data_IF_778814700680
#
_entry.id   IF_778814700680
#
_cell.length_a   1.000
_cell.length_b   1.000
_cell.length_c   1.000
_cell.angle_alpha   90.00
_cell.angle_beta   90.00
_cell.angle_gamma   90.00
#
_symmetry.space_group_name_H-M   'P 1'
#
loop_
_entity.id
_entity.type
_entity.pdbx_description
1 polymer ?
#
# COMPACT_ATOMS: atom_id res chain seq x y z
N UNK A 1 -13.40 -11.28 15.94
CA UNK A 1 -12.48 -12.51 16.34
C UNK A 1 -11.45 -12.16 16.07
N UNK A 2 -10.63 -11.27 15.53
CA UNK A 2 -9.06 -11.04 14.91
C UNK A 2 -8.00 -11.00 16.53
N UNK A 3 -8.61 -10.42 18.02
CA UNK A 3 -7.81 -9.93 18.95
C UNK A 3 -6.27 -10.55 19.08
N UNK A 4 -6.09 -12.11 18.99
CA UNK A 4 -5.10 -12.74 19.73
C UNK A 4 -4.16 -12.99 18.19
N UNK A 5 -4.83 -12.66 16.70
CA UNK A 5 -3.90 -13.44 15.76
C UNK A 5 -2.92 -12.05 15.70
N UNK A 6 -2.95 -10.68 15.47
CA UNK A 6 -2.16 -10.42 16.06
C UNK A 6 -1.06 -10.02 16.77
N UNK A 7 -1.22 -10.64 17.84
CA UNK A 7 -0.67 -10.47 18.98
C UNK A 7 0.41 -11.96 18.85
N UNK A 8 -0.45 -13.15 18.28
CA UNK A 8 0.81 -13.76 17.92
C UNK A 8 1.82 -13.25 16.94
N UNK A 9 1.04 -12.68 15.72
CA UNK A 9 1.64 -12.17 14.88
C UNK A 9 3.29 -11.16 15.02
N UNK A 10 2.81 -10.83 16.07
CA UNK A 10 3.75 -9.76 16.46
C UNK A 10 5.15 -10.28 17.65
N UNK A 11 4.72 -11.57 18.45
CA UNK A 11 5.27 -12.42 19.17
C UNK A 11 6.26 -12.99 17.90
N UNK A 12 5.65 -14.09 16.83
CA UNK A 12 6.46 -14.62 16.14
C UNK A 12 7.90 -13.68 14.88
N UNK A 13 6.85 -12.46 15.47
CA UNK A 13 7.74 -10.99 14.38
C UNK A 13 9.07 -11.19 15.63
N UNK A 14 8.90 -10.38 16.52
CA UNK A 14 10.21 -10.73 17.21
C UNK A 14 11.17 -12.02 17.84
N UNK A 15 10.40 -12.92 17.80
CA UNK A 15 11.35 -14.15 17.95
C UNK A 15 11.74 -14.61 16.24
N UNK A 16 11.89 -13.82 15.94
CA UNK A 16 12.94 -14.09 14.38
C UNK A 16 13.95 -14.48 14.55
N UNK A 17 14.89 -15.08 13.52
CA UNK A 17 16.10 -15.54 14.14
C UNK A 17 17.13 -14.57 13.81
N UNK A 18 18.19 -14.35 15.10
CA UNK A 18 19.12 -13.28 14.90
C UNK A 18 20.36 -13.75 14.21
N UNK A 19 20.45 -14.93 13.39
CA UNK A 19 20.97 -14.87 11.60
C UNK A 19 20.43 -14.26 10.81
N UNK A 20 19.16 -13.41 10.69
CA UNK A 20 18.75 -12.50 9.96
C UNK A 20 19.67 -11.15 9.76
N UNK A 21 19.57 -10.61 8.80
CA UNK A 21 20.31 -9.11 8.70
C UNK A 21 19.28 -8.24 9.70
N UNK A 22 19.31 -7.56 10.71
CA UNK A 22 18.86 -6.64 10.68
C UNK A 22 18.40 -5.19 9.44
N UNK A 23 16.93 -5.05 9.72
CA UNK A 23 16.64 -3.92 8.16
C UNK A 23 17.87 -2.84 8.28
N UNK A 24 18.36 -2.35 7.05
CA UNK A 24 18.94 -1.41 6.61
C UNK A 24 18.60 -0.44 6.61
N UNK A 25 18.81 1.07 6.82
CA UNK A 25 18.37 2.03 6.80
C UNK A 25 17.03 2.20 5.60
N UNK A 26 17.45 1.77 4.50
CA UNK A 26 17.22 1.76 2.73
C UNK A 26 16.05 1.05 2.35
N UNK A 27 16.20 -0.38 3.75
CA UNK A 27 14.92 -1.24 3.47
C UNK A 27 13.45 -0.58 3.04
N UNK A 28 12.79 -1.27 2.37
CA UNK A 28 11.43 -0.96 2.25
C UNK A 28 11.01 -1.17 3.01
N UNK A 29 10.86 -2.17 3.79
CA UNK A 29 10.21 -2.33 5.37
C UNK A 29 10.48 -1.05 6.21
N UNK A 30 11.26 -0.15 6.21
CA UNK A 30 10.82 1.09 6.72
C UNK A 30 9.54 1.68 6.66
N UNK A 31 8.91 1.46 5.35
CA UNK A 31 7.46 1.99 5.04
C UNK A 31 6.48 2.07 6.10
N UNK A 32 6.81 0.60 6.48
CA UNK A 32 5.62 -0.31 7.90
C UNK A 32 5.80 1.01 8.86
N UNK A 33 7.01 1.04 9.48
CA UNK A 33 6.87 2.08 10.28
C UNK A 33 6.20 3.62 10.25
N UNK A 34 6.50 3.98 9.16
CA UNK A 34 5.93 5.37 8.39
C UNK A 34 4.65 4.95 7.72
N UNK A 35 4.01 4.26 7.81
CA UNK A 35 2.47 2.90 7.08
C UNK A 35 1.72 4.79 6.72
N UNK A 36 1.53 5.00 5.39
CA UNK A 36 0.79 5.73 4.83
C UNK A 36 0.11 5.66 3.68
N UNK A 37 -1.08 5.81 3.72
CA UNK A 37 -1.85 5.57 2.34
C UNK A 37 -1.54 6.70 0.99
N UNK A 38 -1.60 5.84 0.40
CA UNK A 38 -1.74 6.81 -1.29
C UNK A 38 -3.38 7.73 -1.20
N UNK A 39 -2.93 8.57 -0.81
CA UNK A 39 -4.34 9.65 -1.16
C UNK A 39 -5.01 9.27 -2.48
N UNK A 40 -4.46 9.11 -3.43
CA UNK A 40 -4.94 9.14 -4.65
C UNK A 40 -5.56 7.51 -5.06
N UNK A 41 -5.10 6.16 -4.35
CA UNK A 41 -5.61 5.19 -4.57
C UNK A 41 -6.61 4.52 -3.45
N UNK A 42 -6.75 5.97 -2.41
CA UNK A 42 -8.23 5.57 -1.81
C UNK A 42 -9.15 6.33 -2.28
N UNK A 43 -9.02 7.17 -2.98
CA UNK A 43 -9.54 8.06 -3.74
C UNK A 43 -10.26 7.30 -4.70
N UNK A 44 -9.55 6.80 -5.80
CA UNK A 44 -9.65 5.61 -7.12
C UNK A 44 -10.56 3.79 -6.26
N UNK A 45 -10.31 3.64 -5.76
CA UNK A 45 -10.22 2.11 -5.62
C UNK A 45 -10.63 1.89 -4.06
N UNK A 46 -10.57 2.77 -3.11
CA UNK A 46 -11.27 2.71 -1.79
C UNK A 46 -9.83 2.47 -0.59
N UNK A 47 -10.06 2.67 0.22
CA UNK A 47 -9.24 2.06 1.40
C UNK A 47 -8.56 0.98 1.74
N UNK A 48 -9.48 -0.13 1.39
CA UNK A 48 -8.72 -1.62 1.63
C UNK A 48 -7.71 -1.80 0.23
N UNK A 49 -7.95 -1.38 -1.24
CA UNK A 49 -6.85 -1.81 -2.14
C UNK A 49 -5.55 -0.79 -1.93
N UNK A 50 -5.75 0.67 -2.02
CA UNK A 50 -4.88 1.66 -1.14
C UNK A 50 -4.12 0.84 -0.01
N UNK A 51 -4.76 -0.10 0.76
CA UNK A 51 -3.37 -0.45 2.16
C UNK A 51 -3.51 -1.80 1.02
N UNK A 52 -4.06 -2.82 0.53
CA UNK A 52 -3.04 -3.65 -0.39
C UNK A 52 -2.17 -3.52 -0.76
N UNK A 53 -2.23 -2.29 -1.65
CA UNK A 53 -1.15 -1.89 -2.81
C UNK A 53 0.16 -1.32 -1.75
N UNK A 54 -0.41 -0.27 -0.62
CA UNK A 54 1.23 -0.15 0.14
C UNK A 54 1.73 -1.30 0.88
N UNK A 55 0.84 -2.27 1.50
CA UNK A 55 1.95 -3.95 1.79
C UNK A 55 2.13 -4.57 0.75
N UNK A 56 1.88 -4.60 -0.37
CA UNK A 56 2.75 -5.08 -1.63
C UNK A 56 4.05 -3.83 -1.96
N UNK A 57 4.09 -2.66 -1.90
CA UNK A 57 5.22 -1.82 -2.16
C UNK A 57 6.02 -2.16 -1.35
N UNK A 58 5.34 -2.37 -0.02
CA UNK A 58 6.64 -2.15 1.21
C UNK A 58 6.73 -3.81 1.65
N UNK A 59 6.19 -4.76 1.48
CA UNK A 59 6.72 -6.31 1.33
C UNK A 59 7.41 -6.32 -0.16
N UNK A 60 7.76 -5.57 -1.15
CA UNK A 60 7.81 -6.07 -2.95
C UNK A 60 9.27 -7.18 -2.85
N UNK A 61 9.93 -6.80 -2.28
CA UNK A 61 10.95 -7.97 -1.98
C UNK A 61 10.99 -9.08 -1.69
N UNK A 62 10.03 -9.20 -0.77
CA UNK A 62 9.99 -10.60 0.23
C UNK A 62 8.62 -11.53 -0.75
N UNK A 63 8.02 -10.94 -1.99
CA UNK A 63 7.12 -11.35 -2.82
C UNK A 63 7.86 -12.00 -4.13
N UNK A 64 7.47 -12.89 -4.82
CA UNK A 64 5.69 -13.54 -4.42
C UNK A 64 5.68 -14.53 -3.67
N UNK A 65 4.28 -14.50 -3.26
CA UNK A 65 4.46 -15.74 -2.28
C UNK A 65 3.88 -16.70 -3.05
N UNK A 66 4.56 -18.02 -2.03
CA UNK A 66 3.49 -19.73 -2.88
C UNK A 66 3.08 -20.00 -3.38
N UNK A 67 2.01 -21.14 -3.27
CA UNK A 67 1.01 -21.77 -3.61
C UNK A 67 0.20 -21.75 -1.89
N UNK A 68 1.00 -21.80 -1.18
CA UNK A 68 0.55 -21.71 0.04
C UNK A 68 0.13 -20.31 0.67
N UNK A 69 0.55 -18.90 -0.03
CA UNK A 69 0.47 -17.81 0.43
C UNK A 69 1.67 -17.03 1.83
N UNK A 70 2.51 -18.05 1.68
CA UNK A 70 3.65 -17.37 2.07
C UNK A 70 4.60 -16.85 1.56
N UNK A 71 4.88 -15.67 2.02
CA UNK A 71 6.32 -14.72 1.41
C UNK A 71 7.22 -14.89 2.51
N UNK A 72 8.64 -14.72 1.73
CA UNK A 72 10.17 -15.43 2.33
C UNK A 72 10.76 -14.17 3.04
N UNK A 73 10.49 -14.30 4.66
CA UNK A 73 11.33 -12.91 5.35
C UNK A 73 12.88 -13.41 5.53
N UNK A 74 13.40 -12.14 4.85
CA UNK A 74 14.85 -12.08 4.51
C UNK A 74 15.90 -10.83 5.78
N UNK A 75 14.68 -10.66 6.38
CA UNK A 75 15.17 -9.66 7.57
C UNK A 75 14.34 -9.61 8.74
N UNK A 76 14.83 -8.82 10.04
CA UNK A 76 14.55 -8.79 10.99
C UNK A 76 13.98 -7.70 11.56
N UNK A 77 13.84 -7.66 12.70
CA UNK A 77 13.79 -5.84 13.85
C UNK A 77 12.68 -5.04 13.48
N UNK A 78 12.68 -4.22 13.92
CA UNK A 78 11.91 -3.14 13.68
C UNK A 78 10.64 -2.85 12.74
N UNK A 79 11.56 -2.70 11.24
CA UNK A 79 10.49 -2.69 9.81
C UNK A 79 9.40 -4.07 9.85
N UNK A 80 10.19 -4.98 9.59
CA UNK A 80 9.11 -6.47 9.53
C UNK A 80 8.00 -6.60 10.92
N UNK A 81 8.52 -6.05 12.30
CA UNK A 81 7.91 -5.96 13.10
C UNK A 81 6.54 -5.48 13.00
N UNK A 82 6.48 -3.86 12.49
CA UNK A 82 5.85 -2.72 12.29
C UNK A 82 4.34 -3.59 11.76
N UNK A 83 4.52 -4.97 10.90
CA UNK A 83 3.66 -5.42 10.13
C UNK A 83 2.44 -5.88 10.79
N UNK A 84 2.78 -6.33 12.06
CA UNK A 84 1.68 -6.94 12.98
C UNK A 84 0.74 -5.36 13.27
N UNK A 85 1.45 -3.96 13.74
CA UNK A 85 1.44 -3.01 14.30
C UNK A 85 0.21 -1.98 12.97
N UNK A 86 0.53 -2.35 11.64
CA UNK A 86 0.17 -1.95 10.96
C UNK A 86 -1.82 -3.32 10.52
N UNK A 87 -1.61 -4.29 10.97
CA UNK A 87 -2.53 -4.84 10.30
C UNK A 87 -3.73 -5.03 11.54
N UNK A 88 -3.09 -4.07 12.59
CA UNK A 88 -3.78 -4.46 14.52
C UNK A 88 -4.62 -3.34 14.08
N UNK A 89 -4.10 -1.95 13.21
CA UNK A 89 -5.02 -0.79 13.28
C UNK A 89 -6.11 -1.12 12.05
N UNK A 90 -5.86 -1.78 11.37
CA UNK A 90 -6.48 -1.82 10.00
C UNK A 90 -7.90 -2.69 9.63
N UNK A 91 -7.58 -4.11 10.46
CA UNK A 91 -8.30 -5.39 10.27
C UNK A 91 -9.53 -4.36 10.98
N UNK A 92 -9.39 -3.64 12.39
CA UNK A 92 -11.05 -3.57 13.02
C UNK A 92 -11.35 -2.21 12.56
N UNK A 93 -11.35 -1.63 11.45
CA UNK A 93 -11.72 -0.76 10.67
C UNK A 93 -12.14 -1.43 9.33
N UNK A 94 -11.72 -2.29 9.04
CA UNK A 94 -12.43 -2.98 7.40
C UNK A 94 -12.82 -4.89 8.29
N UNK A 95 -13.94 -4.73 9.24
CA UNK A 95 -14.29 -6.56 9.47
C UNK A 95 -15.14 -6.85 7.68
N UNK A 96 -14.31 -8.22 8.07
CA UNK A 96 -14.74 -8.86 6.63
C UNK A 96 -13.89 -8.78 5.54
N UNK A 97 -12.69 -7.71 5.75
CA UNK A 97 -12.06 -7.33 4.90
C UNK A 97 -11.29 -9.42 4.58
N UNK A 98 -11.67 -9.59 3.39
CA UNK A 98 -10.77 -10.93 3.16
C UNK A 98 -9.43 -10.52 2.59
N UNK A 99 -9.03 -9.68 1.91
CA UNK A 99 -7.81 -9.44 1.89
C UNK A 99 -6.81 -8.81 3.44
N UNK A 100 -7.29 -8.36 4.01
CA UNK A 100 -6.30 -7.94 5.24
C UNK A 100 -6.13 -9.04 5.63
N UNK A 101 -8.07 -9.93 5.76
CA UNK A 101 -7.26 -11.22 6.56
C UNK A 101 -6.11 -12.29 5.91
N UNK A 102 -5.98 -12.44 5.13
CA UNK A 102 -5.55 -12.97 3.60
C UNK A 102 -3.94 -12.42 4.33
N UNK A 103 -3.69 -11.38 4.41
CA UNK A 103 -1.89 -10.57 4.76
C UNK A 103 -2.02 -11.07 6.43
N UNK A 104 -2.37 -11.07 7.01
CA UNK A 104 -2.25 -11.53 8.58
C UNK A 104 -2.38 -13.18 8.50
N UNK A 105 -3.08 -13.96 8.18
CA UNK A 105 -2.62 -15.15 8.01
C UNK A 105 -1.42 -15.44 7.10
N UNK A 106 -1.43 -14.73 6.04
CA UNK A 106 0.06 -15.38 5.12
C UNK A 106 1.09 -14.92 6.34
N UNK A 107 1.09 -14.13 6.62
CA UNK A 107 2.26 -13.21 7.84
C UNK A 107 2.64 -13.99 8.50
N UNK A 108 1.90 -14.46 9.62
CA UNK A 108 1.88 -15.34 10.28
C UNK A 108 2.55 -16.76 9.73
N UNK A 109 1.90 -17.54 8.97
CA UNK A 109 2.40 -18.71 8.49
C UNK A 109 3.85 -18.53 8.27
N UNK A 110 4.63 -16.96 7.61
CA UNK A 110 5.64 -16.68 7.15
C UNK A 110 6.58 -16.41 8.15
N UNK A 111 6.15 -15.96 9.24
CA UNK A 111 6.91 -15.63 10.68
C UNK A 111 6.80 -17.33 11.08
N UNK A 112 6.10 -18.05 11.56
CA UNK A 112 6.23 -19.53 12.05
C UNK A 112 7.50 -20.18 10.94
N UNK A 113 7.48 -20.19 9.74
CA UNK A 113 7.82 -21.14 8.70
C UNK A 113 9.78 -20.70 8.45
N UNK A 114 9.65 -19.09 8.68
CA UNK A 114 11.02 -18.67 9.40
C UNK A 114 11.64 -18.82 10.32
N UNK A 115 10.87 -19.41 11.78
CA UNK A 115 11.59 -19.43 12.41
C UNK A 115 11.99 -21.11 12.85
N UNK A 116 10.90 -22.13 12.26
CA UNK A 116 10.95 -23.23 12.12
C UNK A 116 12.46 -23.72 11.37
N UNK A 117 12.35 -22.87 9.96
CA UNK A 117 13.54 -23.14 9.05
C UNK A 117 14.70 -23.00 9.61
N UNK A 118 15.37 -22.19 10.23
CA UNK A 118 16.26 -22.08 11.68
C UNK A 118 16.09 -22.79 12.69
N UNK A 119 15.42 -23.28 13.37
CA UNK A 119 15.74 -24.68 13.80
C UNK A 119 15.57 -23.92 14.97
N UNK A 120 14.75 -23.03 15.56
CA UNK A 120 13.92 -21.98 16.59
C UNK A 120 12.55 -23.07 16.72
N UNK A 121 12.70 -23.08 18.15
CA UNK A 121 11.50 -23.35 18.81
C UNK A 121 9.99 -22.26 18.33
N UNK A 122 8.56 -22.68 18.02
CA UNK A 122 7.48 -21.37 18.48
C UNK A 122 7.69 -20.77 19.43
N UNK A 123 7.70 -19.76 19.77
CA UNK A 123 6.71 -19.39 20.85
C UNK A 123 5.61 -19.65 21.66
N UNK A 124 5.31 -20.28 22.52
CA UNK A 124 4.23 -20.60 23.14
C UNK A 124 3.21 -19.30 22.99
N UNK A 125 1.95 -19.84 22.58
CA UNK A 125 0.77 -18.43 22.29
C UNK A 125 -0.08 -19.26 23.28
N UNK A 126 0.27 -18.66 24.46
CA UNK A 126 -1.69 -18.75 25.03
C UNK A 126 -2.55 -17.77 24.53
N UNK A 127 -3.62 -18.22 24.05
CA UNK A 127 -4.40 -17.26 23.37
C UNK A 127 -5.23 -17.58 25.03
N UNK A 128 -4.83 -16.41 26.07
CA UNK A 128 -5.45 -16.09 27.34
C UNK A 128 -7.14 -15.80 27.09
N UNK A 129 -7.50 -17.16 28.26
CA UNK A 129 -8.85 -17.17 28.28
C UNK A 129 -9.48 -16.12 28.72
N UNK A 130 -10.19 -15.49 27.87
CA UNK A 130 -11.53 -13.90 28.52
C UNK A 130 -12.78 -14.78 28.87
N UNK A 131 -12.18 -15.16 30.31
CA UNK A 131 -13.92 -15.47 30.91
C UNK A 131 -13.22 -15.81 32.06
N UNK A 132 -12.73 -14.88 33.23
CA UNK A 132 -13.48 -15.24 34.39
C UNK A 132 -14.34 -14.32 35.59
N UNK A 133 -15.49 -14.33 34.61
CA UNK A 133 -16.54 -13.67 35.61
C UNK A 133 -16.94 -14.69 36.44
N UNK A 134 -15.59 -14.71 37.50
CA UNK A 134 -16.53 -15.49 38.90
C UNK A 134 -16.80 -14.34 39.95
N UNK A 135 -17.65 -14.20 40.46
CA UNK A 135 -18.01 -13.12 41.68
C UNK A 135 -17.40 -14.42 42.91
N UNK A 136 -16.75 -14.53 44.23
CA UNK A 136 -16.99 -15.16 45.34
C UNK A 136 -18.10 -13.79 45.99
N UNK A 137 -19.10 -14.47 46.15
CA UNK A 137 -19.85 -14.21 47.31
C UNK A 137 -19.45 -15.18 48.83
N UNK A 138 -18.28 -14.36 49.06
CA UNK A 138 -17.81 -15.65 50.79
C UNK A 138 -16.73 -14.90 51.74
N UNK A 139 -17.71 -14.59 52.55
CA UNK A 139 -17.03 -14.24 53.50
C UNK A 139 -16.11 -15.40 54.38
N UNK A 140 -14.88 -14.70 54.52
CA UNK A 140 -13.96 -15.47 55.41
C UNK A 140 -13.23 -14.79 55.94
N UNK A 141 -12.81 -14.83 57.47
CA UNK A 141 -12.37 -14.37 58.51
C UNK A 141 -11.06 -14.44 58.39
N UNK A 142 -9.88 -13.08 57.91
CA UNK A 142 -8.62 -12.81 58.54
C UNK A 142 -8.10 -14.32 59.17
N UNK A 143 -6.65 -14.52 58.98
CA UNK A 143 -5.26 -14.44 59.87
C UNK A 143 -4.26 -14.28 58.81
N UNK A 144 -3.02 -13.55 58.97
CA UNK A 144 -1.86 -13.20 58.51
C UNK A 144 -0.84 -14.32 58.97
N UNK A 145 -0.46 -14.37 57.70
CA UNK A 145 1.28 -14.77 57.70
C UNK A 145 2.12 -14.06 57.03
N UNK A 146 2.79 -13.68 57.56
CA UNK A 146 4.25 -12.74 56.27
C UNK A 146 5.39 -13.84 55.49
N UNK A 147 5.83 -13.41 53.94
CA UNK A 147 6.43 -13.85 53.66
C UNK A 147 7.19 -12.58 52.81
N UNK A 148 8.48 -12.70 52.51
CA UNK A 148 9.65 -11.77 52.01
C UNK A 148 9.85 -11.86 50.50
N UNK A 149 9.66 -10.91 49.42
CA UNK A 149 10.82 -10.73 48.63
C UNK A 149 10.50 -10.15 48.18
N UNK A 150 11.49 -8.81 48.08
CA UNK A 150 12.76 -8.51 46.95
C UNK A 150 12.22 -7.66 46.05
N UNK A 151 12.18 -6.73 45.92
CA UNK A 151 12.23 -5.27 44.55
C UNK A 151 13.42 -5.19 44.10
N UNK A 152 13.06 -5.69 42.91
CA UNK A 152 14.28 -4.85 41.60
C UNK A 152 13.25 -4.64 40.47
N UNK A 153 13.55 -3.12 40.52
CA UNK A 153 12.58 -2.46 39.65
C UNK A 153 13.35 -2.68 38.30
N UNK A 154 13.12 -3.05 37.62
CA UNK A 154 13.05 -2.72 35.69
C UNK A 154 11.76 -1.58 35.15
N UNK A 155 12.74 -0.44 35.23
CA UNK A 155 11.38 0.59 34.31
C UNK A 155 11.60 0.33 32.84
N UNK A 156 10.64 -0.24 31.95
CA UNK A 156 10.56 -0.42 30.85
C UNK A 156 10.27 1.28 30.49
N UNK A 157 10.61 2.01 29.72
CA UNK A 157 9.60 2.93 29.23
C UNK A 157 9.25 2.67 27.54
N UNK A 158 7.97 2.16 27.62
CA UNK A 158 7.23 1.97 26.28
C UNK A 158 6.80 3.69 25.61
N UNK A 159 7.70 4.12 25.07
CA UNK A 159 7.31 4.49 24.11
C UNK A 159 5.93 4.56 23.21
N UNK A 160 5.17 5.11 23.56
CA UNK A 160 4.07 5.06 22.32
C UNK A 160 4.14 6.27 21.18
N UNK A 161 4.67 5.48 20.07
CA UNK A 161 4.33 6.80 19.07
C UNK A 161 2.63 7.10 18.72
N UNK A 162 3.10 8.65 18.71
CA UNK A 162 1.32 9.33 18.01
C UNK A 162 1.07 9.01 17.09
N UNK A 163 0.57 8.12 16.67
CA UNK A 163 -0.03 8.38 14.87
C UNK A 163 -1.72 9.84 15.63
N UNK A 164 -0.64 10.63 15.22
CA UNK A 164 -1.97 11.42 15.39
C UNK A 164 -2.42 12.14 13.93
N UNK A 165 -3.64 11.52 13.68
CA UNK A 165 -4.42 12.17 12.45
C UNK A 165 -4.61 13.40 12.34
N UNK A 166 -3.92 13.92 11.18
CA UNK A 166 -4.68 15.76 10.67
C UNK A 166 -6.00 15.29 10.82
N UNK A 167 -6.39 16.22 11.86
CA UNK A 167 -7.65 17.13 11.61
C UNK A 167 -7.67 17.87 10.52
N UNK A 168 -8.80 17.79 9.19
CA UNK A 168 -9.35 18.73 8.00
C UNK A 168 -10.38 18.97 8.31
N UNK A 169 -10.97 20.03 8.37
CA UNK A 169 -12.41 20.24 8.12
C UNK A 169 -12.89 20.71 6.62
N UNK A 170 -13.78 20.01 5.87
CA UNK A 170 -14.17 20.37 4.74
C UNK A 170 -14.56 22.08 4.79
N UNK A 171 -13.63 22.88 4.03
CA UNK A 171 -14.19 24.65 3.52
C UNK A 171 -15.06 23.85 2.16
N UNK A 172 -16.37 23.94 2.29
CA UNK A 172 -17.11 24.39 0.98
C UNK A 172 -16.94 25.63 0.46
N UNK A 173 -16.84 25.30 -0.98
CA UNK A 173 -16.91 26.21 -2.19
C UNK A 173 -17.47 26.01 -2.46
N UNK A 174 -18.42 26.08 -3.36
CA UNK A 174 -19.32 25.60 -4.24
C UNK A 174 -19.15 26.68 -5.77
N UNK A 175 -18.03 26.33 -6.45
CA UNK A 175 -18.28 26.97 -7.64
C UNK A 175 -18.84 26.02 -8.90
N UNK A 176 -19.96 26.81 -10.02
CA UNK A 176 -20.81 26.75 -10.82
C UNK A 176 -19.96 25.38 -12.14
N UNK A 177 -20.36 24.24 -12.26
CA UNK A 177 -20.35 23.53 -13.51
C UNK A 177 -20.62 24.18 -14.78
N UNK A 178 -20.04 24.61 -15.42
CA UNK A 178 -20.21 24.92 -16.97
C UNK A 178 -19.98 23.48 -18.04
N UNK A 179 -21.43 22.94 -18.23
CA UNK A 179 -21.33 21.75 -19.26
C UNK A 179 -20.26 22.18 -20.24
N UNK A 180 -19.46 20.96 -20.15
CA UNK A 180 -18.71 20.80 -21.54
C UNK A 180 -19.25 19.43 -22.16
N UNK A 181 -19.64 19.51 -23.57
CA UNK A 181 -19.90 19.16 -24.84
C UNK A 181 -18.96 17.64 -25.25
N UNK A 182 -19.93 16.36 -24.59
CA UNK A 182 -19.11 15.00 -24.55
C UNK A 182 -18.83 14.66 -25.87
N UNK A 183 -19.08 15.40 -27.16
CA UNK A 183 -19.15 15.32 -28.55
C UNK A 183 -18.30 14.83 -29.34
N UNK A 184 -17.15 15.76 -28.85
CA UNK A 184 -15.69 15.81 -29.76
C UNK A 184 -14.53 14.86 -29.73
N UNK A 185 -14.99 13.93 -28.69
CA UNK A 185 -13.99 13.40 -28.97
C UNK A 185 -14.17 11.31 -28.95
N UNK A 186 -15.23 10.98 -29.63
CA UNK A 186 -15.59 9.64 -30.35
C UNK A 186 -15.15 9.33 -31.55
N UNK A 187 -14.48 10.85 -32.66
CA UNK A 187 -14.33 10.47 -34.30
C UNK A 187 -12.92 10.42 -34.31
N UNK A 188 -11.96 9.75 -33.21
CA UNK A 188 -10.39 9.17 -33.19
C UNK A 188 -10.68 7.97 -33.14
N UNK A 189 -11.47 7.00 -33.33
CA UNK A 189 -11.40 5.70 -33.45
C UNK A 189 -11.33 5.75 -35.27
N UNK A 190 -10.37 4.78 -35.55
CA UNK A 190 -9.58 4.18 -36.30
C UNK A 190 -10.93 2.95 -37.32
N UNK A 191 -11.46 3.82 -38.04
CA UNK A 191 -12.43 2.58 -38.69
C UNK A 191 -12.15 1.32 -39.44
N UNK A 192 -11.28 1.50 -39.27
CA UNK A 192 -10.12 0.93 -40.17
C UNK A 192 -9.21 -0.66 -39.32
N UNK A 193 -9.47 -0.81 -38.22
CA UNK A 193 -9.36 -2.16 -37.11
C UNK A 193 -10.14 -3.18 -38.11
N UNK A 194 -9.63 -3.69 -38.46
CA UNK A 194 -10.33 -5.04 -38.68
C UNK A 194 -10.05 -6.41 -37.63
N UNK A 195 -10.45 -6.73 -36.74
CA UNK A 195 -10.18 -8.31 -35.76
C UNK A 195 -10.04 -9.03 -37.03
N UNK A 196 -8.44 -9.62 -36.83
CA UNK A 196 -7.93 -10.81 -37.49
C UNK A 196 -9.29 -12.17 -37.11
N UNK A 197 -10.18 -12.64 -37.33
CA UNK A 197 -10.35 -13.66 -36.85
C UNK A 197 -9.56 -15.20 -36.16
N UNK A 198 -9.67 -15.41 -34.93
CA UNK A 198 -9.37 -16.34 -34.43
C UNK A 198 -9.58 -17.74 -34.13
N UNK A 199 -9.76 -18.65 -34.44
CA UNK A 199 -10.45 -19.74 -34.67
C UNK A 199 -11.16 -20.35 -33.16
N UNK A 200 -12.30 -20.59 -33.60
CA UNK A 200 -13.54 -21.27 -32.40
C UNK A 200 -13.07 -21.64 -31.79
N UNK A 201 -12.73 -22.03 -30.55
CA UNK A 201 -13.28 -22.88 -29.27
C UNK A 201 -13.80 -22.69 -28.19
N UNK A 202 -15.02 -23.34 -28.14
CA UNK A 202 -16.04 -23.12 -27.44
C UNK A 202 -15.73 -23.54 -25.76
N UNK A 203 -15.05 -22.75 -25.52
CA UNK A 203 -15.41 -22.74 -23.91
C UNK A 203 -16.40 -21.41 -23.65
N UNK A 204 -17.58 -21.61 -23.03
CA UNK A 204 -18.50 -21.00 -22.09
C UNK A 204 -17.96 -21.09 -20.90
N UNK A 205 -16.63 -20.13 -20.52
CA UNK A 205 -16.92 -19.46 -19.30
C UNK A 205 -17.04 -17.75 -19.24
N UNK A 206 -18.33 -17.56 -18.42
CA UNK A 206 -18.63 -16.47 -18.35
C UNK A 206 -17.32 -15.68 -17.39
N UNK A 207 -16.12 -15.30 -17.97
CA UNK A 207 -15.19 -14.17 -17.90
C UNK A 207 -15.69 -12.93 -17.95
N UNK A 208 -15.90 -12.36 -17.22
CA UNK A 208 -16.09 -10.38 -17.72
C UNK A 208 -14.88 -10.00 -18.15
N UNK A 209 -14.38 -9.95 -18.67
CA UNK A 209 -13.23 -9.83 -19.23
C UNK A 209 -12.64 -8.08 -18.67
N UNK A 210 -12.05 -7.85 -17.44
CA UNK A 210 -12.22 -6.47 -16.80
C UNK A 210 -10.91 -5.82 -17.99
N UNK A 211 -11.57 -4.73 -18.46
CA UNK A 211 -11.32 -3.83 -19.38
C UNK A 211 -10.03 -3.18 -18.70
N UNK A 212 -8.94 -3.51 -19.32
CA UNK A 212 -7.31 -3.03 -18.89
C UNK A 212 -7.43 -1.90 -20.20
N UNK A 213 -6.72 -0.73 -19.39
CA UNK A 213 -6.24 0.49 -20.16
C UNK A 213 -4.17 0.26 -20.24
N UNK A 214 -3.83 0.00 -20.90
CA UNK A 214 -2.06 -0.06 -20.86
C UNK A 214 -1.39 1.22 -21.70
N UNK A 215 -0.31 1.53 -20.76
CA UNK A 215 0.59 2.54 -21.57
C UNK A 215 0.68 2.20 -22.95
N UNK A 216 0.68 3.67 -23.98
CA UNK A 216 1.00 3.43 -24.71
C UNK A 216 2.16 2.96 -25.77
N UNK A 217 3.44 2.67 -24.88
CA UNK A 217 4.74 2.21 -24.82
C UNK A 217 4.79 1.31 -24.24
N UNK A 218 3.41 0.48 -24.57
CA UNK A 218 3.39 -0.99 -24.20
C UNK A 218 4.79 -1.65 -24.06
N UNK A 219 5.17 -1.64 -25.40
CA UNK A 219 6.54 -2.21 -25.80
C UNK A 219 7.79 -2.13 -25.01
N UNK A 220 7.97 -1.06 -24.02
CA UNK A 220 9.07 -0.82 -23.54
C UNK A 220 8.28 -0.53 -21.76
N UNK A 221 6.88 -0.22 -21.95
CA UNK A 221 6.24 0.07 -20.87
C UNK A 221 5.04 -1.21 -20.03
N UNK A 222 5.03 -2.09 -19.21
CA UNK A 222 4.38 -2.81 -18.75
C UNK A 222 3.10 -2.35 -17.46
N UNK A 223 3.15 -1.04 -17.39
CA UNK A 223 1.72 -0.16 -16.77
C UNK A 223 1.10 -0.36 -17.40
N UNK A 224 -0.29 -1.29 -16.27
CA UNK A 224 -1.75 -0.85 -16.39
C UNK A 224 -2.26 -0.52 -15.61
N UNK A 225 -3.75 -0.42 -16.22
CA UNK A 225 -4.84 0.48 -15.17
C UNK A 225 -5.84 -0.60 -15.55
N UNK A 226 -7.06 -0.66 -14.39
CA UNK A 226 -8.57 -1.27 -14.72
C UNK A 226 -9.26 0.10 -15.33
N UNK A 227 -10.15 -0.55 -16.57
CA UNK A 227 -11.23 0.53 -16.83
C UNK A 227 -12.34 0.92 -16.36
N UNK A 228 -12.95 1.69 -16.30
CA UNK A 228 -12.51 3.17 -16.38
C UNK A 228 -11.34 3.59 -15.44
N UNK A 229 -9.88 3.82 -15.77
CA UNK A 229 -8.96 4.74 -15.25
C UNK A 229 -9.10 5.73 -14.55
N UNK A 230 -8.22 6.05 -13.56
CA UNK A 230 -8.33 7.94 -13.37
C UNK A 230 -7.57 8.05 -14.37
N UNK A 231 -7.97 9.14 -14.72
CA UNK A 231 -7.09 10.23 -15.69
C UNK A 231 -6.28 10.52 -15.21
N UNK A 232 -6.42 11.07 -13.67
CA UNK A 232 -5.06 12.00 -13.37
C UNK A 232 -3.61 10.98 -13.52
N UNK A 233 -4.05 9.61 -12.48
CA UNK A 233 -3.50 8.63 -12.60
C UNK A 233 -2.36 8.54 -14.09
N UNK A 234 -2.87 8.41 -15.10
CA UNK A 234 -2.90 7.93 -16.76
C UNK A 234 -1.58 8.96 -16.68
N UNK A 235 -2.42 10.23 -16.53
CA UNK A 235 -1.74 11.48 -16.74
C UNK A 235 -0.26 11.83 -16.18
N UNK A 236 -0.21 11.31 -14.74
CA UNK A 236 0.72 11.15 -14.38
C UNK A 236 2.06 10.25 -14.51
N UNK A 237 1.84 9.68 -14.67
CA UNK A 237 2.31 7.96 -15.70
C UNK A 237 3.01 8.71 -16.95
N UNK A 238 1.80 9.04 -17.45
CA UNK A 238 2.58 9.48 -18.96
C UNK A 238 3.64 10.61 -19.26
N UNK A 239 3.70 11.42 -18.13
CA UNK A 239 4.73 12.55 -17.75
C UNK A 239 5.83 12.16 -17.40
N UNK A 240 5.73 11.14 -16.22
CA UNK A 240 7.33 10.35 -15.53
C UNK A 240 8.04 9.44 -16.42
N UNK A 241 6.63 8.78 -18.00
CA UNK A 241 7.46 7.44 -18.60
C UNK A 241 8.34 7.53 -19.69
N UNK A 242 9.63 7.44 -19.19
CA UNK A 242 10.71 7.62 -19.87
C UNK A 242 10.66 6.65 -21.50
N UNK A 243 9.98 5.28 -21.29
CA UNK A 243 9.42 4.37 -22.75
C UNK A 243 8.68 5.71 -23.62
N UNK A 244 7.65 6.31 -23.47
CA UNK A 244 6.58 7.46 -23.85
C UNK A 244 7.69 8.16 -24.15
N UNK A 245 8.41 8.90 -23.57
CA UNK A 245 9.55 10.56 -23.99
C UNK A 245 10.57 9.90 -25.26
N UNK A 246 10.85 8.51 -25.01
CA UNK A 246 11.33 8.29 -26.14
C UNK A 246 10.84 7.60 -27.53
N UNK A 247 9.75 7.39 -27.54
CA UNK A 247 8.85 7.51 -28.59
C UNK A 247 8.85 8.78 -29.29
N UNK A 248 8.21 8.57 -30.27
CA UNK A 248 7.54 10.13 -30.86
C UNK A 248 7.01 10.80 -30.90
N UNK A 249 6.30 9.91 -29.36
CA UNK A 249 4.88 10.96 -28.55
C UNK A 249 5.49 11.61 -27.62
N UNK A 250 6.50 12.61 -28.40
CA UNK A 250 6.71 14.03 -27.30
C UNK A 250 5.76 14.86 -27.25
N UNK A 251 5.51 14.58 -28.18
CA UNK A 251 3.62 15.27 -28.06
C UNK A 251 2.46 14.96 -27.13
N UNK A 252 2.21 13.56 -26.60
CA UNK A 252 1.78 13.24 -26.17
C UNK A 252 1.98 13.36 -24.86
N UNK A 253 3.52 12.93 -24.23
CA UNK A 253 3.79 13.92 -23.15
C UNK A 253 3.34 15.33 -22.77
N UNK A 254 3.69 16.29 -23.94
CA UNK A 254 3.06 17.57 -23.68
C UNK A 254 1.93 17.77 -23.06
N UNK A 255 1.05 17.65 -23.95
CA UNK A 255 -0.48 17.20 -23.87
C UNK A 255 -1.18 16.82 -22.24
N UNK A 256 -0.09 15.48 -22.02
CA UNK A 256 -0.33 14.84 -20.91
C UNK A 256 0.33 16.03 -19.38
N UNK A 257 1.37 16.77 -19.90
CA UNK A 257 1.69 17.78 -19.03
C UNK A 257 0.40 18.98 -19.25
N UNK A 258 -0.02 19.61 -20.02
CA UNK A 258 -1.11 20.70 -20.53
C UNK A 258 -2.41 19.98 -19.17
N UNK A 259 -2.38 18.99 -19.88
CA UNK A 259 -4.16 18.37 -19.09
C UNK A 259 -3.75 18.06 -17.39
N UNK A 260 -2.89 17.54 -16.84
CA UNK A 260 -2.41 18.06 -15.52
C UNK A 260 -2.12 19.31 -15.38
N UNK A 261 -2.05 20.04 -15.64
CA UNK A 261 -1.41 21.63 -15.62
C UNK A 261 -2.75 22.13 -15.21
N UNK A 262 -3.97 21.75 -16.34
CA UNK A 262 -5.26 22.39 -16.28
C UNK A 262 -6.17 21.91 -14.70
N UNK A 263 -5.65 20.28 -14.91
CA UNK A 263 -6.39 19.90 -13.25
C UNK A 263 -5.34 20.29 -12.13
N UNK A 264 -4.29 20.20 -11.78
CA UNK A 264 -3.38 19.85 -10.65
C UNK A 264 -2.04 20.78 -11.17
N UNK A 265 -2.17 22.28 -11.09
CA UNK A 265 -0.94 23.25 -11.56
C UNK A 265 0.16 22.78 -10.29
N UNK A 266 0.10 22.63 -9.21
CA UNK A 266 0.84 22.27 -8.44
C UNK A 266 1.59 20.72 -8.44
N UNK A 267 1.00 20.17 -9.33
CA UNK A 267 1.94 18.54 -9.14
C UNK A 267 2.86 18.71 -10.45
N UNK A 268 2.40 19.20 -11.21
CA UNK A 268 3.38 19.45 -12.71
C UNK A 268 4.84 19.79 -12.46
N UNK A 269 4.82 21.04 -11.10
CA UNK A 269 6.09 21.53 -11.17
C UNK A 269 6.75 20.98 -10.52
N UNK A 270 6.26 20.25 -9.13
CA UNK A 270 7.29 18.77 -8.79
C UNK A 270 7.73 17.71 -9.78
N UNK A 271 6.52 17.53 -10.59
CA UNK A 271 7.05 16.27 -11.61
C UNK A 271 8.31 17.05 -12.38
N UNK A 272 8.34 18.18 -13.01
CA UNK A 272 9.33 18.59 -13.89
C UNK A 272 10.64 19.01 -12.96
N UNK A 273 10.67 19.57 -11.67
CA UNK A 273 11.63 19.36 -10.83
C UNK A 273 12.52 17.94 -10.61
N UNK A 274 11.55 16.56 -10.34
CA UNK A 274 12.01 15.62 -10.56
C UNK A 274 12.98 15.22 -11.49
N UNK A 275 12.11 15.41 -13.28
CA UNK A 275 13.01 15.08 -14.34
C UNK A 275 14.09 16.30 -14.85
N UNK A 276 14.60 16.64 -14.16
CA UNK A 276 15.78 18.05 -14.02
C UNK A 276 15.36 18.69 -15.72
N UNK A 277 14.01 19.02 -15.63
CA UNK A 277 13.39 20.15 -16.97
C UNK A 277 13.46 21.37 -16.14
N UNK A 278 14.17 22.15 -16.80
CA UNK A 278 13.83 23.52 -15.86
C UNK A 278 12.67 24.25 -16.42
N UNK A 279 11.55 24.45 -15.29
CA UNK A 279 10.33 24.91 -16.12
C UNK A 279 10.16 26.11 -17.03
N UNK A 280 9.82 25.62 -18.21
CA UNK A 280 10.09 26.73 -18.92
C UNK A 280 8.93 28.72 -18.52
N UNK A 281 9.53 29.15 -18.17
CA UNK A 281 9.72 30.80 -17.66
C UNK A 281 10.78 31.34 -17.43
N UNK A 282 11.57 30.61 -18.74
CA UNK A 282 13.18 31.62 -18.86
C UNK A 282 13.66 31.93 -19.81
N UNK A 283 12.18 32.00 -21.13
CA UNK A 283 12.77 32.93 -22.35
C UNK A 283 13.55 34.36 -21.79
N UNK A 284 14.63 34.47 -21.87
CA UNK A 284 15.62 35.12 -22.31
C UNK A 284 15.74 35.84 -23.39
N UNK A 285 14.61 36.66 -23.43
CA UNK A 285 15.05 37.90 -25.34
C UNK A 285 16.19 37.39 -25.45
N UNK A 286 16.35 36.65 -26.69
CA UNK A 286 17.62 37.14 -27.63
C UNK A 286 17.01 38.02 -28.67
N UNK A 287 17.87 39.00 -28.62
CA UNK A 287 17.08 40.42 -29.33
C UNK A 287 18.59 40.34 -30.36
N UNK A 288 17.33 40.18 -31.09
CA UNK A 288 18.46 40.90 -33.19
C UNK A 288 18.89 41.45 -32.95
N UNK A 289 20.41 42.20 -32.78
CA UNK A 289 20.94 43.38 -33.37
C UNK A 289 21.78 43.27 -34.77
N UNK A 290 21.30 44.15 -35.72
CA UNK A 290 21.51 44.27 -36.83
C UNK A 290 22.77 43.77 -37.64
#
# INVERSE_FOLDING_TARGET
MSSGKYLQLKQYLKALPDKLPISPPESRLNRLLNFMLDQDWVIDAGEEVAINQELEAALHDFLPRNDNGIFYIKEQGPGIEALADVLDYWLPKHPGSVILELWLKSAIKSAKKCILTHGRELPEFDPEPQNIQHAPKGKATVKSASSKQSTLNVTHQTTLFNLTAPSWQPKSSATSTKKLDMKALADTINPDYVDGAEPDDHREVADKSKKLACCLASKGCHTTWGWPGDRTRILKHAVACSYLAKMEGRDLVWQAIQELTRKEPGLVNKLMKNMGVAPAGQLVGITHQH
#
